data_IF_351035666192
#
_entry.id   IF_351035666192
#
_cell.length_a   1.000
_cell.length_b   1.000
_cell.length_c   1.000
_cell.angle_alpha   90.00
_cell.angle_beta   90.00
_cell.angle_gamma   90.00
#
_symmetry.space_group_name_H-M   'P 1'
#
loop_
_entity.id
_entity.type
_entity.pdbx_description
1 polymer ?
#
# COMPACT_ATOMS: atom_id res chain seq x y z
N UNK A 1 -5.34 2.34 14.05
CA UNK A 1 -3.90 2.06 13.31
C UNK A 1 -3.59 1.28 12.18
N UNK A 2 -2.67 1.21 11.09
CA UNK A 2 -2.42 0.61 9.94
C UNK A 2 -2.89 -0.79 10.20
N UNK A 3 -2.41 -0.99 11.33
CA UNK A 3 -2.76 -2.43 11.49
C UNK A 3 -4.62 -2.57 11.62
N UNK A 4 -5.01 -2.27 12.09
CA UNK A 4 -6.85 -2.13 12.18
C UNK A 4 -7.54 -2.05 10.77
N UNK A 5 -7.06 -1.46 9.45
CA UNK A 5 -7.46 -1.01 8.38
C UNK A 5 -7.49 -2.30 7.29
N UNK A 6 -9.14 -2.58 6.84
CA UNK A 6 -8.66 -3.12 5.12
C UNK A 6 -8.21 -2.45 4.40
N UNK A 7 -8.15 -1.20 4.07
CA UNK A 7 -7.99 -0.39 3.26
C UNK A 7 -6.97 0.52 3.50
N UNK A 8 -5.90 1.60 3.23
CA UNK A 8 -5.11 2.19 3.48
C UNK A 8 -5.01 3.30 1.91
N UNK A 9 -5.49 4.53 1.55
CA UNK A 9 -4.75 5.21 1.36
C UNK A 9 -3.68 6.18 1.65
N UNK A 10 -2.73 6.02 1.11
CA UNK A 10 -0.95 7.42 1.16
C UNK A 10 -1.53 8.40 0.19
N UNK A 11 -1.25 9.61 0.55
CA UNK A 11 -1.24 10.63 0.21
C UNK A 11 -0.47 11.64 0.50
N UNK A 12 1.10 11.94 0.80
CA UNK A 12 1.61 12.38 1.54
C UNK A 12 2.46 13.23 0.47
N UNK A 13 3.34 14.04 1.03
CA UNK A 13 4.55 14.61 0.39
C UNK A 13 5.87 14.40 0.87
N UNK A 14 5.76 13.03 1.54
CA UNK A 14 7.31 12.15 1.64
C UNK A 14 7.66 11.86 0.92
N UNK A 15 9.23 11.75 0.65
CA UNK A 15 10.05 11.77 -0.10
C UNK A 15 10.39 9.92 0.23
N UNK A 16 10.05 9.30 1.44
CA UNK A 16 10.52 8.10 2.04
C UNK A 16 9.31 7.30 2.18
N UNK A 17 9.90 5.95 1.89
CA UNK A 17 8.64 5.35 1.93
C UNK A 17 7.97 5.25 3.38
N UNK A 18 6.90 4.86 3.98
CA UNK A 18 5.48 5.25 5.00
C UNK A 18 5.64 3.61 5.29
N UNK A 19 5.56 2.39 4.57
CA UNK A 19 5.35 1.46 4.52
C UNK A 19 6.28 0.37 3.81
N UNK A 20 7.33 0.00 4.27
CA UNK A 20 8.21 -0.86 3.55
C UNK A 20 7.70 -2.69 3.87
N UNK A 21 8.59 -3.16 2.77
CA UNK A 21 7.67 -4.42 3.44
C UNK A 21 7.70 -5.67 4.71
N UNK A 22 8.67 -4.94 5.20
CA UNK A 22 8.88 -5.65 6.64
C UNK A 22 8.14 -5.19 7.57
N UNK A 23 7.45 -3.87 7.34
CA UNK A 23 6.67 -3.07 7.95
C UNK A 23 5.42 -4.22 8.17
N UNK A 24 5.18 -3.85 6.54
CA UNK A 24 3.56 -4.75 6.49
C UNK A 24 3.28 -5.62 6.51
N UNK A 25 4.59 -6.81 6.59
CA UNK A 25 4.36 -8.10 6.84
C UNK A 25 4.59 -8.46 8.34
N UNK A 26 5.20 -7.37 9.20
CA UNK A 26 4.70 -7.81 10.42
C UNK A 26 3.27 -7.05 11.44
N UNK A 27 2.19 -6.38 10.28
CA UNK A 27 0.74 -6.47 10.72
C UNK A 27 -0.16 -7.11 10.79
N UNK A 28 -0.96 -7.45 11.90
CA UNK A 28 -1.68 -8.61 11.75
C UNK A 28 -2.74 -8.47 10.77
N UNK A 29 -2.87 -9.98 10.17
CA UNK A 29 -3.57 -10.58 9.21
C UNK A 29 -4.86 -11.12 9.83
N UNK A 30 -6.09 -10.85 9.51
CA UNK A 30 -7.44 -11.65 9.70
C UNK A 30 -7.76 -12.69 8.98
N UNK A 31 -6.84 -12.81 8.12
CA UNK A 31 -7.01 -13.79 6.57
C UNK A 31 -7.42 -13.16 5.58
N UNK A 32 -7.76 -11.37 5.19
CA UNK A 32 -8.24 -11.26 4.57
C UNK A 32 -6.83 -10.19 3.85
N UNK A 33 -6.77 -9.62 2.86
CA UNK A 33 -5.92 -8.89 2.00
C UNK A 33 -5.66 -7.60 2.90
N UNK A 34 -5.15 -6.94 2.98
CA UNK A 34 -4.97 -5.61 2.99
C UNK A 34 -4.49 -4.43 1.80
N UNK A 35 -5.56 -3.50 1.60
CA UNK A 35 -5.46 -2.79 0.44
C UNK A 35 -4.82 -1.68 0.40
N UNK A 36 -3.73 -1.36 -0.07
CA UNK A 36 -2.96 -0.06 -0.15
C UNK A 36 -3.15 0.62 -1.75
N UNK A 37 -4.22 2.16 -1.30
CA UNK A 37 -3.88 2.79 -2.56
C UNK A 37 -3.15 4.54 -2.32
N UNK A 38 -1.94 4.29 -3.34
CA UNK A 38 -1.00 4.92 -2.92
C UNK A 38 -1.13 6.21 -4.16
N UNK A 39 -1.71 7.43 -3.72
CA UNK A 39 -1.64 8.62 -4.53
C UNK A 39 -0.02 9.83 -4.81
N UNK A 40 0.67 8.70 -3.87
CA UNK A 40 1.62 9.71 -4.17
C UNK A 40 2.66 9.89 -4.52
N UNK A 41 3.85 10.88 -5.00
CA UNK A 41 4.83 10.98 -6.10
C UNK A 41 5.71 12.06 -5.33
N UNK A 42 7.39 11.14 -4.64
CA UNK A 42 7.30 9.54 -5.17
C UNK A 42 6.26 8.77 -4.21
N UNK A 43 6.13 7.45 -4.25
CA UNK A 43 5.74 6.34 -4.16
C UNK A 43 5.82 6.74 -2.55
N UNK A 44 5.02 5.94 -1.22
CA UNK A 44 4.97 6.18 -0.23
C UNK A 44 4.55 4.68 0.34
N UNK A 45 4.53 3.78 -0.47
CA UNK A 45 4.34 2.23 -0.14
C UNK A 45 5.67 1.62 -1.46
N UNK A 46 6.09 0.63 -0.35
CA UNK A 46 7.48 -0.07 -0.78
C UNK A 46 7.11 -1.11 -1.98
N UNK A 47 6.85 -1.05 -3.32
CA UNK A 47 6.54 -1.74 -4.29
C UNK A 47 6.73 -3.45 -4.15
N UNK A 48 7.91 -3.82 -3.39
CA UNK A 48 7.54 -5.28 -2.66
C UNK A 48 6.75 -5.66 -1.64
N UNK A 49 5.65 -4.55 -0.96
CA UNK A 49 4.66 -5.02 -0.54
C UNK A 49 3.67 -5.93 -1.55
N UNK A 50 3.55 -5.56 -2.78
CA UNK A 50 3.03 -6.34 -3.78
C UNK A 50 3.11 -8.33 -3.59
N UNK A 51 4.08 -8.38 -2.80
CA UNK A 51 4.69 -9.90 -3.38
C UNK A 51 4.05 -10.83 -2.27
N UNK A 52 3.44 -9.90 -0.66
CA UNK A 52 3.00 -10.33 -0.06
C UNK A 52 1.41 -10.89 0.01
N UNK A 53 1.44 -12.17 0.11
CA UNK A 53 0.04 -12.89 0.13
C UNK A 53 -1.00 -12.13 0.76
N UNK A 54 -1.09 -11.26 1.98
CA UNK A 54 -2.29 -10.81 2.79
C UNK A 54 -2.30 -9.15 2.19
N UNK A 55 -1.41 -8.78 1.42
CA UNK A 55 -1.36 -7.50 0.26
C UNK A 55 -2.04 -7.18 -0.83
N UNK A 56 -2.73 -5.91 -1.28
CA UNK A 56 -2.75 -5.57 -2.51
C UNK A 56 -1.83 -4.53 -2.92
N UNK A 57 -1.61 -3.64 -3.70
CA UNK A 57 -1.21 -2.49 -3.46
C UNK A 57 -1.30 -1.89 -5.44
N UNK A 58 -1.97 -1.13 -5.25
CA UNK A 58 -2.22 0.09 -6.49
C UNK A 58 -1.45 1.50 -6.12
N UNK A 59 -0.76 2.02 -7.37
CA UNK A 59 -0.41 3.10 -7.41
C UNK A 59 -1.11 4.33 -8.24
N UNK A 60 -0.58 5.67 -8.74
CA UNK A 60 -1.49 6.28 -9.95
C UNK A 60 -1.30 5.97 -11.20
N UNK A 61 -0.42 4.84 -11.55
CA UNK A 61 -0.42 4.22 -12.70
C UNK A 61 -1.15 3.63 -12.94
N UNK A 62 -1.30 2.40 -11.82
CA UNK A 62 -2.36 1.43 -12.33
C UNK A 62 -3.77 2.09 -12.23
N UNK A 63 -4.29 3.44 -11.46
CA UNK A 63 -5.32 3.78 -11.53
C UNK A 63 -5.24 4.44 -12.61
N UNK A 64 -4.45 4.71 -13.53
CA UNK A 64 -4.82 5.84 -14.65
C UNK A 64 -5.09 4.70 -15.89
N UNK A 65 -5.18 3.16 -15.76
CA UNK A 65 -5.84 2.21 -16.58
C UNK A 65 -7.16 2.25 -16.67
N UNK A 66 -7.49 2.78 -15.83
CA UNK A 66 -9.20 2.29 -15.37
C UNK A 66 -10.01 3.35 -15.90
N UNK A 67 -9.32 4.78 -16.04
CA UNK A 67 -9.97 5.85 -16.61
C UNK A 67 -10.25 5.31 -17.91
N UNK A 68 -9.35 5.19 -18.89
CA UNK A 68 -9.48 5.51 -20.44
C UNK A 68 -10.88 4.06 -20.90
#
# INVERSE_FOLDING_TARGET
SAAEADVIFTGTASESLLFSKENVEMLPSDGQRRLFIDISIPRNVDPGVSELENALVYNVDDLREVVD
#
